data_IF_657718614476
#
_entry.id   IF_657718614476
#
_cell.length_a   1.000
_cell.length_b   1.000
_cell.length_c   1.000
_cell.angle_alpha   90.00
_cell.angle_beta   90.00
_cell.angle_gamma   90.00
#
_symmetry.space_group_name_H-M   'P 1'
#
loop_
_entity.id
_entity.type
_entity.pdbx_description
1 polymer ?
#
# COMPACT_ATOMS: atom_id res chain seq x y z
N UNK A 1 -15.52 17.84 5.95
CA UNK A 1 -14.55 16.75 5.08
C UNK A 1 -14.01 16.21 6.38
N UNK A 2 -13.08 17.27 6.90
CA UNK A 2 -12.56 17.03 8.73
C UNK A 2 -13.09 16.14 9.63
N UNK A 3 -14.50 16.21 9.62
CA UNK A 3 -15.39 16.45 10.61
C UNK A 3 -15.94 14.17 10.26
N UNK A 4 -15.68 14.04 9.14
CA UNK A 4 -16.31 13.17 8.89
C UNK A 4 -15.49 12.11 8.49
N UNK A 5 -14.42 12.05 8.35
CA UNK A 5 -13.08 11.77 8.74
C UNK A 5 -12.79 11.24 10.28
N UNK A 6 -12.96 12.65 10.76
CA UNK A 6 -12.26 12.39 12.28
C UNK A 6 -13.49 11.43 13.43
N UNK A 7 -14.81 11.47 12.68
CA UNK A 7 -15.88 10.15 13.48
C UNK A 7 -15.57 9.23 12.61
N UNK A 8 -14.41 8.74 11.80
CA UNK A 8 -14.17 7.13 11.50
C UNK A 8 -12.79 7.04 11.50
N UNK A 9 -11.63 7.86 11.84
CA UNK A 9 -10.93 7.37 12.63
C UNK A 9 -10.09 8.69 13.35
N UNK A 10 -9.98 8.19 14.63
CA UNK A 10 -8.53 8.74 15.48
C UNK A 10 -7.40 8.07 15.32
N UNK A 11 -6.37 8.23 14.93
CA UNK A 11 -5.14 8.02 15.24
C UNK A 11 -4.72 6.99 13.50
N UNK A 12 -3.24 7.69 13.26
CA UNK A 12 -2.57 7.67 12.82
C UNK A 12 -1.52 8.27 12.75
N UNK A 13 0.04 7.95 13.59
CA UNK A 13 1.73 8.58 12.82
C UNK A 13 1.79 7.25 12.37
N UNK A 14 2.54 7.72 11.52
CA UNK A 14 3.64 6.97 10.58
C UNK A 14 4.98 6.52 10.83
N UNK A 15 4.75 4.89 10.17
CA UNK A 15 5.80 4.24 10.68
C UNK A 15 7.03 4.08 11.17
N UNK A 16 7.40 2.75 12.20
CA UNK A 16 8.74 3.12 12.57
C UNK A 16 8.26 2.38 14.20
N UNK A 17 8.31 0.47 14.20
CA UNK A 17 8.33 0.23 15.47
C UNK A 17 7.02 -0.57 15.52
N UNK A 18 6.99 -2.06 15.79
CA UNK A 18 5.91 -2.91 16.78
C UNK A 18 4.84 -2.47 17.03
N UNK A 19 3.97 -1.97 17.02
CA UNK A 19 2.31 -2.07 18.08
C UNK A 19 1.67 -3.04 17.04
N UNK A 20 1.18 -3.90 17.01
CA UNK A 20 -0.55 -4.10 17.28
C UNK A 20 -1.47 -2.94 16.31
N UNK A 21 -1.11 -3.17 14.76
CA UNK A 21 -2.41 -2.75 14.14
C UNK A 21 -3.89 -3.63 14.73
N UNK A 22 -4.65 -2.47 15.46
CA UNK A 22 -6.22 -2.12 16.32
C UNK A 22 -6.49 -2.37 14.63
N UNK A 23 -6.78 -3.73 14.54
CA UNK A 23 -7.67 -4.02 13.28
C UNK A 23 -9.06 -3.19 13.04
N UNK A 24 -8.81 -2.11 12.27
CA UNK A 24 -9.96 -1.36 12.08
C UNK A 24 -10.95 -2.34 11.43
N UNK A 25 -12.45 -2.76 12.23
CA UNK A 25 -13.15 -4.01 11.65
C UNK A 25 -13.79 -3.00 10.57
N UNK A 26 -13.99 -3.53 9.22
CA UNK A 26 -14.72 -2.69 8.14
C UNK A 26 -15.80 -3.14 8.76
N UNK A 27 -17.00 -2.00 8.29
CA UNK A 27 -18.42 -2.28 8.16
C UNK A 27 -19.18 -3.47 7.54
N UNK A 28 -20.06 -4.33 8.22
CA UNK A 28 -20.71 -5.54 7.21
C UNK A 28 -21.52 -4.45 6.16
N UNK A 29 -21.39 -5.13 4.82
CA UNK A 29 -21.25 -4.99 3.50
C UNK A 29 -23.05 -3.96 3.30
N UNK A 30 -23.45 -3.91 4.24
CA UNK A 30 -25.08 -3.36 4.41
C UNK A 30 -24.73 -2.13 5.03
N UNK A 31 -23.94 -1.93 5.65
CA UNK A 31 -23.83 -0.78 6.33
C UNK A 31 -22.41 0.12 5.50
N UNK A 32 -21.85 -0.52 4.88
CA UNK A 32 -20.87 0.20 3.95
C UNK A 32 -22.01 0.91 3.26
N UNK A 33 -22.63 0.04 2.26
CA UNK A 33 -23.48 0.53 1.03
C UNK A 33 -24.64 1.99 1.85
N UNK A 34 -25.23 1.84 3.20
CA UNK A 34 -25.47 2.39 4.10
C UNK A 34 -24.75 4.27 4.37
N UNK A 35 -23.42 3.83 4.47
CA UNK A 35 -22.46 5.31 4.87
C UNK A 35 -22.08 5.72 3.29
N UNK A 36 -21.69 4.99 2.42
CA UNK A 36 -21.43 5.62 1.64
C UNK A 36 -23.08 6.04 0.17
N UNK A 37 -24.27 6.30 0.24
CA UNK A 37 -25.45 6.55 0.20
C UNK A 37 -25.89 8.04 0.97
N UNK A 38 -25.60 7.99 2.23
CA UNK A 38 -25.63 9.14 2.89
C UNK A 38 -24.39 9.90 2.56
N UNK A 39 -23.47 9.58 2.74
CA UNK A 39 -22.32 10.68 1.96
C UNK A 39 -22.53 11.45 1.02
N UNK A 40 -22.99 10.65 -0.59
CA UNK A 40 -23.69 11.65 -1.78
C UNK A 40 -25.03 12.29 -1.38
N UNK A 41 -25.78 11.55 -0.26
CA UNK A 41 -26.91 12.21 -0.27
C UNK A 41 -26.52 13.69 0.33
N UNK A 42 -25.52 13.20 1.36
CA UNK A 42 -25.13 15.28 2.03
C UNK A 42 -24.02 15.73 0.73
N UNK A 43 -23.50 15.49 -0.22
CA UNK A 43 -22.31 16.02 -1.09
C UNK A 43 -23.53 16.56 -1.92
N UNK A 44 -24.78 16.04 -2.78
CA UNK A 44 -25.80 16.42 -3.33
C UNK A 44 -26.42 17.95 -3.20
N UNK A 45 -26.74 17.53 -1.66
CA UNK A 45 -26.98 18.72 -0.76
C UNK A 45 -26.85 20.01 -0.55
N UNK A 46 -25.17 20.10 -0.37
CA UNK A 46 -23.97 20.92 -0.67
C UNK A 46 -23.62 21.67 -1.44
N UNK A 47 -24.14 22.98 -1.28
CA UNK A 47 -23.96 23.87 -2.53
C UNK A 47 -22.68 24.61 -2.02
N UNK A 48 -21.76 23.97 -3.09
CA UNK A 48 -20.10 24.28 -3.69
C UNK A 48 -19.90 25.53 -4.47
N UNK A 49 -19.37 26.60 -3.29
CA UNK A 49 -19.32 27.71 -4.55
C UNK A 49 -18.38 28.08 -5.13
N UNK A 50 -16.98 27.18 -5.23
CA UNK A 50 -15.87 27.70 -6.05
C UNK A 50 -16.01 26.21 -6.49
N UNK A 51 -15.38 27.04 -8.02
CA UNK A 51 -14.90 26.25 -8.88
C UNK A 51 -14.21 24.61 -8.79
N UNK A 52 -13.43 24.54 -8.03
CA UNK A 52 -12.77 23.64 -7.64
C UNK A 52 -13.79 22.64 -6.75
N UNK A 53 -14.14 22.91 -5.67
CA UNK A 53 -15.24 22.38 -5.08
C UNK A 53 -16.10 21.61 -5.91
N UNK A 54 -16.85 22.90 -7.02
CA UNK A 54 -17.56 21.75 -8.26
C UNK A 54 -16.88 20.53 -8.71
N UNK A 55 -15.94 21.11 -8.98
CA UNK A 55 -15.56 19.83 -9.95
C UNK A 55 -14.69 19.05 -9.65
N UNK A 56 -14.44 19.33 -7.60
CA UNK A 56 -14.62 17.46 -7.00
C UNK A 56 -16.30 17.00 -6.97
N UNK A 57 -17.37 18.13 -6.78
CA UNK A 57 -18.19 17.06 -6.36
C UNK A 57 -18.71 16.04 -8.04
N UNK A 58 -18.39 16.65 -8.68
CA UNK A 58 -18.69 15.97 -10.40
C UNK A 58 -17.65 14.83 -10.65
N UNK A 59 -16.18 15.01 -9.91
CA UNK A 59 -15.54 13.72 -9.62
C UNK A 59 -15.95 13.12 -8.93
N UNK A 60 -16.75 13.00 -7.81
CA UNK A 60 -17.09 12.32 -6.41
C UNK A 60 -18.01 11.82 -6.84
N UNK A 61 -18.99 11.98 -7.91
CA UNK A 61 -20.59 11.73 -8.64
C UNK A 61 -19.96 10.73 -9.31
N UNK A 62 -19.01 10.87 -10.43
CA UNK A 62 -19.12 10.15 -11.37
C UNK A 62 -18.13 8.88 -11.27
N UNK A 63 -17.56 8.88 -9.68
CA UNK A 63 -16.85 7.81 -9.44
C UNK A 63 -17.87 6.70 -8.20
N UNK A 64 -19.21 7.48 -7.79
CA UNK A 64 -19.80 6.13 -7.04
C UNK A 64 -19.58 5.45 -6.56
N UNK A 65 -19.71 4.82 -7.79
CA UNK A 65 -20.10 3.31 -7.71
C UNK A 65 -18.51 2.71 -7.64
N UNK A 66 -17.48 2.59 -6.97
CA UNK A 66 -15.69 2.86 -7.65
C UNK A 66 -14.96 2.99 -6.11
N UNK A 67 -15.41 4.84 -5.95
CA UNK A 67 -14.47 5.18 -4.83
C UNK A 67 -14.55 4.36 -3.53
N UNK A 68 -15.72 3.39 -2.95
CA UNK A 68 -15.88 3.08 -1.70
C UNK A 68 -16.12 1.86 -2.27
N UNK A 69 -15.21 1.17 -3.26
CA UNK A 69 -15.73 -0.28 -3.02
C UNK A 69 -14.71 -1.03 -1.97
N UNK A 70 -13.41 -0.35 -1.26
CA UNK A 70 -13.03 -0.63 -0.61
C UNK A 70 -13.46 -1.22 0.95
N UNK A 71 -14.76 -0.66 1.21
CA UNK A 71 -15.30 -0.75 2.14
C UNK A 71 -16.44 -2.11 2.03
N UNK A 72 -16.52 -2.97 0.67
CA UNK A 72 -17.17 -4.11 -0.02
C UNK A 72 -15.98 -5.08 0.36
N UNK A 73 -14.76 -5.08 -0.39
CA UNK A 73 -13.78 -5.66 -0.71
C UNK A 73 -13.05 -5.88 0.75
N UNK A 74 -12.86 -6.95 0.89
CA UNK A 74 -11.80 -7.72 2.10
C UNK A 74 -9.99 -7.64 1.26
N UNK A 75 -9.38 -7.37 2.24
CA UNK A 75 -8.03 -7.62 2.06
C UNK A 75 -7.37 -5.83 1.08
N UNK A 76 -8.35 -4.65 0.75
CA UNK A 76 -8.73 -3.69 -0.21
C UNK A 76 -7.85 -2.52 1.18
N UNK A 77 -6.75 -1.76 1.07
CA UNK A 77 -6.72 -0.99 2.07
C UNK A 77 -7.71 0.48 1.71
N UNK A 78 -8.00 1.47 2.56
CA UNK A 78 -8.98 2.29 2.30
C UNK A 78 -8.13 3.77 1.62
N UNK A 79 -6.64 3.34 1.90
CA UNK A 79 -5.76 4.25 1.07
C UNK A 79 -4.69 3.90 -0.16
N UNK A 80 -4.29 4.44 -0.87
CA UNK A 80 -3.75 4.43 -2.60
C UNK A 80 -1.99 4.06 -1.94
N UNK A 81 -1.56 3.97 -0.92
CA UNK A 81 -0.32 4.34 -0.48
C UNK A 81 0.91 2.94 -1.75
N UNK A 82 0.15 2.09 -1.49
CA UNK A 82 0.96 0.72 -1.96
C UNK A 82 0.91 1.13 -3.41
N UNK A 83 -0.48 1.71 -4.55
CA UNK A 83 0.10 1.82 -5.74
C UNK A 83 0.95 3.43 -5.35
N UNK A 84 0.94 4.21 -5.26
CA UNK A 84 1.98 5.50 -4.55
C UNK A 84 3.59 4.91 -4.81
N UNK A 85 3.36 3.86 -4.07
CA UNK A 85 5.30 3.62 -3.66
C UNK A 85 5.33 2.57 -5.32
N UNK A 86 4.73 1.72 -5.24
CA UNK A 86 4.62 0.82 -7.07
C UNK A 86 5.16 2.27 -7.68
N UNK A 87 4.27 3.28 -8.15
CA UNK A 87 4.77 4.52 -9.24
C UNK A 87 5.98 5.25 -9.16
N UNK A 88 6.04 5.36 -7.75
CA UNK A 88 7.31 6.42 -7.40
C UNK A 88 8.60 5.33 -7.36
N UNK A 89 8.83 4.02 -7.70
CA UNK A 89 9.79 3.01 -7.93
C UNK A 89 9.95 3.47 -9.72
N UNK A 90 9.02 3.40 -10.21
CA UNK A 90 9.29 3.24 -11.58
C UNK A 90 9.28 5.00 -11.79
N UNK A 91 8.51 5.55 -11.52
CA UNK A 91 9.64 7.10 -12.11
C UNK A 91 10.70 7.62 -11.77
N UNK A 92 11.05 6.79 -10.25
CA UNK A 92 13.02 6.71 -10.32
C UNK A 92 13.51 6.02 -11.24
N UNK A 93 13.30 4.71 -11.85
CA UNK A 93 13.13 3.81 -12.59
C UNK A 93 14.03 4.98 -14.11
N UNK A 94 12.77 5.36 -14.18
CA UNK A 94 12.43 6.75 -15.42
C UNK A 94 13.91 7.30 -16.05
N UNK A 95 13.73 7.82 -14.29
CA UNK A 95 15.25 9.08 -14.69
C UNK A 95 16.62 8.07 -14.99
N UNK A 96 16.78 6.96 -14.71
CA UNK A 96 18.21 6.27 -14.58
C UNK A 96 18.52 5.92 -15.67
N UNK A 97 17.23 5.42 -16.55
CA UNK A 97 17.35 4.82 -17.87
C UNK A 97 16.91 5.88 -19.04
N UNK A 98 16.48 7.42 -18.65
CA UNK A 98 16.30 8.54 -19.56
C UNK A 98 14.57 7.97 -20.08
N UNK A 99 14.35 7.64 -19.86
CA UNK A 99 13.13 7.61 -20.67
C UNK A 99 12.59 6.39 -21.47
N UNK A 100 13.52 5.96 -21.96
CA UNK A 100 13.96 4.82 -23.25
C UNK A 100 13.93 3.18 -22.19
N UNK A 101 12.92 2.65 -22.94
CA UNK A 101 12.41 1.05 -22.42
C UNK A 101 11.86 0.40 -23.11
N UNK A 102 11.99 -0.27 -23.68
CA UNK A 102 11.13 -1.66 -24.50
C UNK A 102 10.27 -2.21 -23.28
N UNK A 103 9.18 -2.50 -24.42
CA UNK A 103 8.20 -3.54 -23.55
C UNK A 103 8.79 -4.64 -22.38
N UNK A 104 9.56 -5.47 -23.48
CA UNK A 104 10.71 -6.57 -22.68
C UNK A 104 11.43 -6.14 -21.72
N UNK A 105 11.87 -4.76 -21.49
CA UNK A 105 12.53 -4.49 -20.34
C UNK A 105 11.94 -4.20 -19.38
N UNK A 106 10.70 -3.34 -19.59
CA UNK A 106 9.86 -3.61 -18.94
C UNK A 106 9.40 -4.39 -17.66
N UNK A 107 9.48 -5.61 -18.71
CA UNK A 107 8.43 -6.98 -18.12
C UNK A 107 9.66 -7.09 -16.88
N UNK A 108 11.17 -7.70 -17.42
CA UNK A 108 12.17 -7.73 -16.97
C UNK A 108 12.32 -7.16 -15.65
N UNK A 109 12.10 -6.00 -15.76
CA UNK A 109 12.43 -5.02 -14.71
C UNK A 109 11.01 -5.27 -13.58
N UNK A 110 10.05 -5.39 -13.76
CA UNK A 110 8.50 -5.66 -12.61
C UNK A 110 8.94 -6.69 -12.48
N UNK A 111 9.45 -7.97 -12.77
CA UNK A 111 9.84 -9.09 -12.12
C UNK A 111 11.11 -8.65 -11.17
N UNK A 112 12.06 -8.09 -11.42
CA UNK A 112 13.30 -7.91 -10.60
C UNK A 112 12.55 -6.59 -9.31
N UNK A 113 11.92 -5.89 -9.67
CA UNK A 113 11.30 -5.15 -9.20
C UNK A 113 9.90 -6.16 -7.83
N UNK A 114 9.68 -7.32 -8.21
CA UNK A 114 8.90 -7.55 -7.30
C UNK A 114 9.65 -8.72 -6.60
N UNK A 115 10.73 -9.35 -6.46
CA UNK A 115 11.59 -9.94 -5.90
C UNK A 115 12.28 -8.84 -4.87
N UNK A 116 12.77 -7.46 -5.22
CA UNK A 116 13.25 -7.04 -4.16
C UNK A 116 12.28 -6.35 -3.33
N UNK A 117 11.21 -5.90 -3.93
CA UNK A 117 10.05 -5.61 -2.64
C UNK A 117 9.32 -6.71 -1.76
N UNK A 118 9.95 -7.97 -2.60
CA UNK A 118 9.27 -9.26 -1.97
C UNK A 118 10.45 -9.09 -0.54
N UNK A 119 11.57 -9.01 -0.97
CA UNK A 119 12.94 -9.18 0.15
C UNK A 119 13.01 -8.24 1.36
N UNK A 120 12.47 -6.86 0.69
CA UNK A 120 12.41 -5.54 1.81
C UNK A 120 11.18 -5.89 2.80
N UNK A 121 10.09 -7.00 2.51
CA UNK A 121 8.73 -6.94 3.35
C UNK A 121 9.20 -8.55 4.29
N UNK A 122 9.98 -8.80 3.98
CA UNK A 122 10.85 -9.81 4.34
C UNK A 122 12.34 -9.60 5.70
N UNK A 123 12.37 -8.72 5.26
CA UNK A 123 13.91 -7.81 5.91
C UNK A 123 15.12 -8.66 5.51
N UNK A 124 14.99 -9.28 4.40
CA UNK A 124 16.30 -9.59 3.79
C UNK A 124 17.69 -8.76 2.93
N UNK A 125 18.45 -8.65 3.11
CA UNK A 125 18.86 -8.13 1.74
C UNK A 125 19.04 -8.81 0.02
N UNK A 126 18.42 -7.70 -0.96
CA UNK A 126 18.06 -8.16 -2.04
C UNK A 126 19.44 -8.66 -2.78
N UNK A 127 20.97 -7.99 -2.90
CA UNK A 127 21.78 -8.88 -3.47
C UNK A 127 22.21 -9.67 -2.63
N UNK A 128 22.48 -9.99 -1.24
CA UNK A 128 22.45 -11.34 -0.81
C UNK A 128 21.96 -12.20 -1.17
N UNK A 129 20.08 -12.40 -1.54
CA UNK A 129 19.63 -12.84 -2.02
C UNK A 129 19.54 -13.55 -3.59
N UNK A 130 19.75 -12.75 -3.95
CA UNK A 130 20.92 -12.56 -5.53
C UNK A 130 21.56 -13.87 -5.61
N UNK A 131 23.01 -13.17 -5.17
CA UNK A 131 24.11 -13.83 -4.44
C UNK A 131 23.81 -15.12 -3.99
N UNK A 132 22.43 -15.71 -3.26
CA UNK A 132 22.90 -17.08 -2.49
C UNK A 132 22.72 -18.15 -3.68
N UNK A 133 22.14 -17.68 -4.61
CA UNK A 133 21.40 -18.71 -5.23
C UNK A 133 20.22 -19.68 -4.82
N UNK A 134 19.55 -19.06 -4.29
CA UNK A 134 18.30 -19.95 -3.72
C UNK A 134 17.54 -18.91 -4.31
N UNK A 135 16.46 -19.82 -4.82
CA UNK A 135 14.92 -19.95 -5.41
C UNK A 135 14.20 -19.34 -4.43
N UNK A 136 13.87 -19.76 -2.87
CA UNK A 136 13.11 -19.31 -2.08
C UNK A 136 13.21 -18.28 -1.13
N UNK A 137 12.58 -17.27 -1.15
CA UNK A 137 13.15 -15.65 -0.65
C UNK A 137 12.45 -16.39 1.44
N UNK A 138 11.82 -17.27 1.39
CA UNK A 138 11.07 -17.52 3.10
C UNK A 138 12.28 -18.42 3.17
N UNK A 139 12.67 -19.56 2.19
CA UNK A 139 13.94 -20.49 2.70
C UNK A 139 14.65 -19.74 3.32
N UNK A 140 15.23 -18.96 2.13
CA UNK A 140 16.68 -17.63 2.37
C UNK A 140 16.45 -16.92 3.82
N UNK A 141 14.92 -16.36 4.46
CA UNK A 141 15.21 -15.32 5.29
C UNK A 141 14.94 -16.27 6.49
N UNK A 142 14.70 -16.80 6.79
CA UNK A 142 14.72 -18.28 7.42
C UNK A 142 16.03 -19.06 7.97
N UNK A 143 16.90 -19.53 6.91
CA UNK A 143 18.14 -19.64 7.22
C UNK A 143 18.78 -18.50 7.70
N UNK A 144 19.31 -17.55 7.51
CA UNK A 144 19.85 -16.00 7.88
C UNK A 144 19.48 -16.12 9.05
N UNK A 145 17.78 -15.86 9.21
CA UNK A 145 17.15 -15.74 11.35
C UNK A 145 18.05 -16.61 11.92
N UNK A 146 17.99 -18.18 11.55
CA UNK A 146 18.69 -18.94 12.20
C UNK A 146 20.58 -19.04 12.66
N UNK A 147 21.13 -18.67 11.94
CA UNK A 147 22.59 -18.30 11.37
C UNK A 147 22.80 -17.17 12.20
N UNK A 148 21.92 -16.09 12.15
CA UNK A 148 21.91 -14.82 12.85
C UNK A 148 21.90 -15.70 14.70
N UNK A 149 20.45 -16.33 15.20
CA UNK A 149 20.46 -16.79 16.48
C UNK A 149 21.48 -17.82 16.93
N UNK A 150 21.98 -18.87 16.09
CA UNK A 150 23.30 -19.56 16.59
C UNK A 150 24.18 -18.47 16.92
N UNK A 151 25.16 -18.14 16.08
CA UNK A 151 26.07 -16.57 16.14
C UNK A 151 26.12 -15.81 18.01
N UNK A 152 24.57 -15.84 18.02
CA UNK A 152 24.15 -15.22 19.28
C UNK A 152 24.28 -16.04 20.83
N UNK A 153 24.66 -17.15 20.65
CA UNK A 153 24.78 -18.30 21.15
C UNK A 153 25.51 -18.67 21.82
N UNK A 154 27.15 -18.66 20.60
CA UNK A 154 28.34 -18.85 20.91
C UNK A 154 29.11 -17.69 21.49
N UNK A 155 29.65 -17.81 23.23
CA UNK A 155 30.56 -17.47 23.65
C UNK A 155 31.93 -16.44 22.84
N UNK A 156 31.99 -15.52 22.88
CA UNK A 156 33.19 -15.40 22.81
C UNK A 156 34.66 -15.58 23.41
N UNK A 157 35.32 -16.30 22.55
CA UNK A 157 36.21 -17.13 22.97
C UNK A 157 37.53 -16.20 23.07
#
# INVERSE_FOLDING_TARGET
MENYCKGLCRFSKTYGGNRRSSRIEKPFPEEASRLSGSFYRSLSKTDLRSEQAGAFKSRFEKNREKLFTFLVHDGVPWNNNNAEHAIKAFATLRRVINGITSEKGIREYLVMFSISETCKYKEVEFLDFLRSGEKDIHAFAESKRRKRLEKVQLPEA
#
